data_IF_941074009124
#
_entry.id   IF_941074009124
#
_cell.length_a   1.000
_cell.length_b   1.000
_cell.length_c   1.000
_cell.angle_alpha   90.00
_cell.angle_beta   90.00
_cell.angle_gamma   90.00
#
_symmetry.space_group_name_H-M   'P 1'
#
loop_
_entity.id
_entity.type
_entity.pdbx_description
1 polymer ?
#
# COMPACT_ATOMS: atom_id res chain seq x y z
N UNK A 1 11.42 -16.27 -7.49
CA UNK A 1 12.26 -15.82 -6.47
C UNK A 1 13.00 -16.76 -5.84
N UNK A 2 12.59 -17.74 -5.55
CA UNK A 2 13.30 -18.91 -5.00
C UNK A 2 14.92 -19.40 -5.50
N UNK A 3 14.72 -19.12 -6.37
CA UNK A 3 16.67 -19.53 -7.12
C UNK A 3 17.63 -18.31 -6.77
N UNK A 4 16.97 -17.13 -6.60
CA UNK A 4 17.72 -15.64 -6.06
C UNK A 4 18.59 -15.72 -4.30
N UNK A 5 17.73 -16.55 -3.85
CA UNK A 5 18.41 -16.60 -2.33
C UNK A 5 18.91 -17.40 -2.25
N UNK A 6 19.16 -18.49 -3.25
CA UNK A 6 20.05 -20.25 -3.51
C UNK A 6 21.31 -19.60 -3.74
N UNK A 7 21.89 -18.59 -4.34
CA UNK A 7 23.23 -18.18 -5.03
C UNK A 7 23.53 -17.63 -3.78
N UNK A 8 24.54 -18.62 -3.37
CA UNK A 8 25.76 -18.27 -2.34
C UNK A 8 26.73 -17.51 -3.15
N UNK A 9 27.75 -16.85 -2.39
CA UNK A 9 29.00 -16.25 -3.08
C UNK A 9 29.84 -16.93 -4.19
N UNK A 10 29.51 -18.50 -4.67
CA UNK A 10 30.02 -19.62 -4.91
C UNK A 10 28.62 -19.68 -5.87
N UNK A 11 27.26 -19.20 -5.94
CA UNK A 11 26.70 -19.35 -7.43
C UNK A 11 26.90 -19.03 -8.62
N UNK A 12 26.42 -19.84 -9.72
CA UNK A 12 27.07 -19.67 -10.69
C UNK A 12 25.33 -19.66 -11.32
N UNK A 13 25.13 -18.30 -11.46
CA UNK A 13 23.81 -17.54 -11.86
C UNK A 13 24.03 -17.48 -13.36
N UNK A 14 23.02 -18.10 -14.23
CA UNK A 14 23.13 -18.40 -15.90
C UNK A 14 23.49 -16.92 -16.10
N UNK A 15 24.09 -16.34 -17.05
CA UNK A 15 24.52 -15.28 -17.43
C UNK A 15 24.10 -14.59 -18.27
N UNK A 16 23.55 -13.05 -18.37
CA UNK A 16 22.44 -12.37 -19.22
C UNK A 16 23.32 -12.50 -20.73
N UNK A 17 22.60 -13.16 -21.51
CA UNK A 17 23.80 -12.96 -23.40
C UNK A 17 23.03 -12.08 -23.79
N UNK A 18 23.87 -10.93 -24.21
CA UNK A 18 22.87 -9.75 -25.37
C UNK A 18 23.06 -10.41 -26.68
N UNK A 19 23.29 -11.52 -27.15
CA UNK A 19 23.02 -11.90 -28.25
C UNK A 19 21.46 -12.76 -28.44
N UNK A 20 21.28 -13.86 -27.64
CA UNK A 20 20.26 -14.21 -27.52
C UNK A 20 19.01 -13.78 -26.68
N UNK A 21 19.37 -12.34 -25.89
CA UNK A 21 17.86 -11.81 -25.08
C UNK A 21 18.11 -10.27 -24.79
N UNK A 22 17.40 -9.89 -24.93
CA UNK A 22 16.84 -8.14 -25.36
C UNK A 22 16.66 -7.65 -24.00
N UNK A 23 17.45 -6.57 -23.64
CA UNK A 23 17.64 -5.45 -22.75
C UNK A 23 16.03 -4.76 -22.55
N UNK A 24 14.70 -5.34 -23.14
CA UNK A 24 13.69 -5.05 -23.39
C UNK A 24 12.85 -5.78 -22.73
N UNK A 25 13.28 -6.98 -22.47
CA UNK A 25 12.40 -8.16 -21.58
C UNK A 25 12.69 -7.45 -20.23
N UNK A 26 13.74 -6.82 -19.68
CA UNK A 26 14.17 -6.92 -18.23
C UNK A 26 13.59 -5.63 -17.59
N UNK A 27 12.65 -6.58 -16.72
CA UNK A 27 11.47 -5.34 -16.29
C UNK A 27 11.69 -5.06 -14.74
N UNK A 28 13.36 -6.00 -14.33
CA UNK A 28 13.70 -5.12 -12.73
C UNK A 28 15.53 -5.83 -12.99
N UNK A 29 16.22 -5.23 -12.20
CA UNK A 29 17.52 -5.35 -11.64
C UNK A 29 17.37 -6.30 -9.96
N UNK A 30 17.75 -7.09 -9.53
CA UNK A 30 18.23 -7.69 -8.30
C UNK A 30 19.61 -7.86 -7.97
N UNK A 31 20.09 -6.93 -6.92
CA UNK A 31 21.05 -7.22 -6.22
C UNK A 31 21.17 -8.09 -4.69
N UNK A 32 21.68 -9.14 -4.79
CA UNK A 32 22.56 -10.12 -3.93
C UNK A 32 23.73 -9.98 -3.36
N UNK A 33 23.54 -8.86 -2.00
CA UNK A 33 24.91 -9.33 -1.28
C UNK A 33 25.01 -9.93 -0.11
N UNK A 34 26.15 -10.26 -0.16
CA UNK A 34 26.13 -12.07 1.05
C UNK A 34 27.44 -11.39 1.43
N UNK A 35 27.81 -11.44 2.95
CA UNK A 35 29.14 -11.23 3.30
C UNK A 35 29.65 -12.45 3.72
N UNK A 36 29.19 -13.51 3.17
CA UNK A 36 30.41 -15.02 3.40
C UNK A 36 29.86 -15.47 4.41
N UNK A 37 29.32 -14.68 5.76
CA UNK A 37 29.25 -15.12 6.98
C UNK A 37 27.27 -16.30 6.78
N UNK A 38 26.21 -16.06 5.91
CA UNK A 38 25.02 -16.65 6.18
C UNK A 38 24.38 -15.32 6.00
N UNK A 39 24.75 -14.19 6.15
CA UNK A 39 24.10 -12.76 6.20
C UNK A 39 23.51 -12.55 4.87
N UNK A 40 22.38 -12.38 4.68
CA UNK A 40 22.41 -11.56 2.85
C UNK A 40 21.37 -10.44 3.03
N UNK A 41 21.52 -9.38 1.62
CA UNK A 41 20.20 -8.91 1.65
C UNK A 41 20.03 -8.72 0.01
N UNK A 42 19.20 -9.01 -0.20
CA UNK A 42 18.32 -9.13 -1.37
C UNK A 42 17.67 -7.76 -1.71
N UNK A 43 17.94 -7.03 -2.87
CA UNK A 43 17.65 -5.70 -3.20
C UNK A 43 17.14 -5.99 -4.20
N UNK A 44 15.74 -5.27 -4.59
CA UNK A 44 14.86 -5.45 -6.11
C UNK A 44 14.72 -4.00 -6.41
N UNK A 45 15.12 -3.67 -7.40
CA UNK A 45 14.98 -2.59 -8.19
C UNK A 45 14.00 -2.57 -9.11
N UNK A 46 12.92 -2.06 -9.54
CA UNK A 46 11.82 -1.69 -10.92
C UNK A 46 12.51 -1.58 -12.27
N UNK A 47 12.49 -1.82 -13.39
CA UNK A 47 12.88 -0.83 -14.45
C UNK A 47 11.71 -0.75 -15.29
N UNK A 48 11.53 0.73 -15.47
CA UNK A 48 10.68 1.11 -16.48
C UNK A 48 11.30 1.21 -17.49
N UNK A 49 10.15 0.85 -19.04
CA UNK A 49 10.41 0.69 -20.20
C UNK A 49 11.00 2.12 -20.16
N UNK A 50 11.09 3.36 -19.69
CA UNK A 50 11.81 4.62 -19.99
C UNK A 50 13.25 4.88 -19.71
N UNK A 51 13.58 3.57 -18.97
CA UNK A 51 14.90 3.43 -18.09
C UNK A 51 15.67 2.86 -19.11
N UNK A 52 14.90 2.75 -20.92
CA UNK A 52 16.18 1.90 -21.72
C UNK A 52 15.99 2.84 -22.76
N UNK A 53 17.30 2.72 -23.39
CA UNK A 53 17.51 3.69 -24.44
C UNK A 53 18.18 2.42 -25.73
N UNK A 54 17.20 2.41 -26.44
CA UNK A 54 17.49 1.79 -27.31
C UNK A 54 18.53 2.51 -28.37
N UNK A 55 19.16 1.46 -29.43
CA UNK A 55 20.20 2.22 -30.08
C UNK A 55 19.01 2.27 -31.51
N UNK A 56 19.20 3.82 -31.82
CA UNK A 56 18.70 4.12 -33.57
C UNK A 56 19.86 5.07 -34.17
N UNK A 57 18.82 5.03 -35.48
CA UNK A 57 19.84 5.73 -36.08
C UNK A 57 20.41 7.18 -35.89
N UNK A 58 19.39 7.49 -34.72
CA UNK A 58 19.48 8.99 -34.44
C UNK A 58 19.97 9.58 -32.71
N UNK A 59 20.38 8.00 -32.15
CA UNK A 59 20.65 8.07 -30.95
C UNK A 59 22.12 8.41 -30.73
N UNK A 60 22.35 9.32 -30.02
CA UNK A 60 24.21 10.16 -29.89
C UNK A 60 24.13 9.97 -28.14
N UNK A 61 25.33 9.72 -27.72
CA UNK A 61 25.65 10.24 -26.21
C UNK A 61 26.73 10.70 -26.39
N UNK A 62 27.17 11.73 -25.11
CA UNK A 62 28.26 12.48 -25.03
C UNK A 62 29.09 12.45 -23.32
N UNK A 63 29.85 10.72 -23.59
CA UNK A 63 30.83 10.10 -22.86
C UNK A 63 32.15 11.28 -22.28
N UNK A 64 32.27 12.34 -23.06
CA UNK A 64 33.20 13.42 -22.41
C UNK A 64 32.75 14.80 -22.13
N UNK A 65 31.48 14.82 -22.40
CA UNK A 65 30.41 15.99 -22.56
C UNK A 65 31.01 17.19 -23.38
N UNK A 66 32.06 16.67 -24.48
CA UNK A 66 32.77 17.59 -25.31
C UNK A 66 32.02 17.48 -27.45
N UNK A 67 32.00 15.64 -27.31
CA UNK A 67 31.46 15.22 -28.24
C UNK A 67 31.00 14.71 -28.50
N UNK A 68 29.61 14.50 -29.38
CA UNK A 68 28.34 13.36 -29.57
C UNK A 68 29.01 12.21 -30.62
N UNK A 69 29.40 11.29 -29.60
CA UNK A 69 29.41 9.67 -29.92
C UNK A 69 28.12 8.97 -30.47
N UNK A 70 27.98 8.05 -31.35
CA UNK A 70 26.81 7.13 -31.73
C UNK A 70 26.96 6.26 -30.76
N UNK A 71 25.43 6.40 -30.15
CA UNK A 71 25.38 4.63 -29.29
C UNK A 71 24.96 3.51 -30.17
N UNK A 72 26.36 2.56 -30.12
CA UNK A 72 26.03 1.31 -31.02
C UNK A 72 25.42 -0.02 -29.80
N UNK A 73 24.92 0.44 -28.90
CA UNK A 73 24.32 -0.47 -28.14
C UNK A 73 23.62 -0.26 -27.20
N UNK A 74 22.38 -0.81 -26.94
CA UNK A 74 21.51 -0.72 -25.87
C UNK A 74 21.49 -0.40 -24.18
N UNK A 75 21.34 0.87 -23.79
CA UNK A 75 21.93 0.93 -22.70
C UNK A 75 20.51 0.48 -21.33
N UNK A 76 20.83 0.61 -20.47
CA UNK A 76 19.90 0.73 -19.57
C UNK A 76 20.36 1.89 -17.95
N UNK A 77 19.50 2.52 -17.76
CA UNK A 77 19.70 3.27 -16.81
C UNK A 77 19.63 2.48 -15.33
N UNK A 78 20.50 2.68 -14.51
CA UNK A 78 21.02 1.63 -13.03
C UNK A 78 20.27 3.13 -11.94
N UNK A 79 19.70 3.33 -11.24
CA UNK A 79 19.21 4.51 -10.40
C UNK A 79 19.59 3.84 -8.97
N UNK A 80 19.49 4.85 -7.84
CA UNK A 80 20.10 5.06 -6.71
C UNK A 80 19.06 4.10 -6.02
N UNK A 81 17.61 4.09 -6.20
CA UNK A 81 16.37 3.93 -5.56
C UNK A 81 16.40 1.90 -5.67
N UNK A 82 15.88 1.91 -4.72
CA UNK A 82 15.35 0.75 -3.80
C UNK A 82 14.10 0.67 -3.88
N UNK A 83 13.35 -0.44 -4.80
CA UNK A 83 12.26 -0.53 -4.37
C UNK A 83 11.11 -1.45 -3.00
N UNK A 84 11.89 -2.47 -3.14
CA UNK A 84 11.60 -3.78 -2.12
C UNK A 84 13.29 -4.20 -1.82
N UNK A 85 13.53 -4.67 -0.07
CA UNK A 85 14.33 -5.77 -0.59
C UNK A 85 14.22 -6.64 0.90
N UNK A 86 14.81 -7.82 1.02
CA UNK A 86 14.67 -8.99 1.78
C UNK A 86 15.77 -9.06 2.49
N UNK A 87 15.31 -8.76 4.23
CA UNK A 87 16.23 -9.03 4.64
C UNK A 87 15.99 -9.79 5.81
N UNK A 88 16.90 -10.70 6.56
CA UNK A 88 16.31 -11.48 7.79
C UNK A 88 15.18 -12.38 7.90
N UNK A 89 14.91 -12.99 6.77
CA UNK A 89 13.67 -13.44 6.53
C UNK A 89 12.30 -12.63 6.64
N UNK A 90 12.50 -11.63 6.21
CA UNK A 90 11.31 -9.86 5.85
C UNK A 90 11.53 -9.57 5.00
N UNK A 91 9.94 -9.29 4.07
CA UNK A 91 9.85 -8.32 2.79
C UNK A 91 9.93 -6.91 3.81
N UNK A 92 10.89 -5.91 3.09
CA UNK A 92 10.41 -4.52 3.47
C UNK A 92 9.54 -4.06 2.16
N UNK A 93 9.04 -2.86 2.11
CA UNK A 93 8.13 -2.66 0.90
C UNK A 93 8.74 -0.85 1.00
N UNK A 94 9.81 -0.11 0.46
CA UNK A 94 9.97 1.15 0.28
C UNK A 94 9.44 1.89 -0.52
N UNK A 95 8.86 1.19 -1.73
CA UNK A 95 8.13 1.47 -2.78
C UNK A 95 6.69 1.04 -2.64
N UNK A 96 5.60 1.55 -2.02
CA UNK A 96 4.11 0.69 -1.93
C UNK A 96 3.55 1.48 -3.36
N UNK A 97 3.47 2.50 -3.53
CA UNK A 97 2.91 2.58 -4.79
C UNK A 97 3.05 2.04 -5.63
N UNK A 98 4.71 1.57 -5.92
CA UNK A 98 4.72 0.46 -6.79
C UNK A 98 4.23 -0.81 -7.13
N UNK A 99 4.21 -1.24 -5.34
CA UNK A 99 3.56 -2.51 -5.05
C UNK A 99 1.69 -2.43 -5.57
N UNK A 100 1.32 -1.14 -5.30
CA UNK A 100 -0.12 -1.03 -6.08
C UNK A 100 -0.37 -1.27 -7.52
N UNK A 101 0.49 -0.22 -8.11
CA UNK A 101 -0.11 -0.22 -8.82
C UNK A 101 1.11 -1.11 -10.40
N UNK A 102 1.89 -1.83 -10.23
CA UNK A 102 2.55 -2.67 -10.56
C UNK A 102 2.45 -3.92 -10.50
N UNK A 103 2.01 -4.81 -9.15
CA UNK A 103 2.19 -6.03 -8.70
C UNK A 103 0.71 -6.28 -7.79
N UNK A 104 -0.36 -5.40 -8.75
CA UNK A 104 -1.96 -5.89 -8.21
C UNK A 104 -2.28 -5.58 -6.74
N UNK A 105 -1.46 -4.94 -6.13
CA UNK A 105 -2.13 -4.82 -4.41
C UNK A 105 -3.38 -4.18 -4.63
N UNK A 106 -3.84 -3.14 -6.09
CA UNK A 106 -4.93 -2.44 -5.91
C UNK A 106 -6.08 -3.64 -5.74
N UNK A 107 -6.37 -4.87 -6.51
CA UNK A 107 -7.02 -5.82 -6.52
C UNK A 107 -6.51 -6.65 -5.31
N UNK A 108 -5.82 -6.65 -4.29
CA UNK A 108 -6.08 -7.36 -3.32
C UNK A 108 -6.90 -6.52 -1.79
N UNK A 109 -6.57 -4.82 -2.15
CA UNK A 109 -6.66 -3.85 -1.06
C UNK A 109 -8.87 -3.93 -1.50
N UNK A 110 -8.94 -3.91 -2.85
CA UNK A 110 -10.43 -4.27 -3.29
C UNK A 110 -11.05 -5.12 -2.84
N UNK A 111 -10.66 -6.38 -2.98
CA UNK A 111 -11.16 -7.47 -2.47
C UNK A 111 -11.07 -7.70 -1.03
N UNK A 112 -10.21 -7.05 0.09
CA UNK A 112 -9.96 -6.87 1.45
C UNK A 112 -11.52 -5.61 1.48
N UNK A 113 -11.55 -4.99 1.31
CA UNK A 113 -12.60 -3.94 1.40
C UNK A 113 -13.82 -4.40 0.90
N UNK A 114 -14.07 -5.24 -0.38
CA UNK A 114 -15.13 -5.94 -0.06
C UNK A 114 -15.87 -6.81 0.68
N UNK A 115 -14.46 -7.89 1.27
CA UNK A 115 -14.96 -8.31 2.32
C UNK A 115 -15.33 -7.81 3.78
N UNK A 116 -14.79 -6.30 4.12
CA UNK A 116 -15.08 -5.99 5.28
C UNK A 116 -16.51 -4.83 5.61
N UNK A 117 -17.11 -4.72 3.62
CA UNK A 117 -18.33 -4.43 4.22
C UNK A 117 -19.68 -5.09 4.79
N UNK A 118 -19.46 -6.57 4.44
CA UNK A 118 -20.56 -7.47 5.24
C UNK A 118 -20.29 -7.42 6.62
N UNK A 119 -18.79 -7.49 6.86
CA UNK A 119 -18.55 -7.32 8.71
C UNK A 119 -18.50 -6.12 9.09
N UNK A 120 -19.00 -4.86 8.55
CA UNK A 120 -19.59 -3.83 9.57
C UNK A 120 -21.11 -3.93 9.10
N UNK A 121 -21.55 -4.15 8.05
CA UNK A 121 -23.45 -4.35 7.84
C UNK A 121 -23.65 -5.42 9.56
N UNK A 122 -23.25 -6.33 9.46
CA UNK A 122 -23.39 -7.39 10.54
C UNK A 122 -22.98 -6.78 12.26
N UNK A 123 -22.61 -5.94 12.37
CA UNK A 123 -22.48 -5.16 13.72
C UNK A 123 -23.82 -4.49 13.65
N UNK A 124 -24.92 -4.03 13.26
CA UNK A 124 -26.32 -4.01 12.91
C UNK A 124 -26.46 -2.27 13.52
N UNK A 125 -24.97 -1.69 13.93
CA UNK A 125 -24.77 -0.50 14.28
C UNK A 125 -25.13 0.64 12.91
N UNK A 126 -25.21 0.39 11.54
CA UNK A 126 -25.72 1.28 10.33
C UNK A 126 -27.11 0.89 10.45
N UNK A 127 -27.13 2.32 10.14
CA UNK A 127 -28.72 2.58 9.41
C UNK A 127 -29.23 1.90 7.86
N UNK A 128 -29.36 1.21 7.62
CA UNK A 128 -29.73 0.60 6.34
C UNK A 128 -31.37 0.94 5.74
N UNK A 129 -32.00 1.19 6.82
CA UNK A 129 -33.37 1.39 6.13
C UNK A 129 -33.84 2.16 4.97
N UNK A 130 -34.73 2.00 3.73
CA UNK A 130 -34.39 2.61 2.64
C UNK A 130 -32.83 2.20 1.75
N UNK A 131 -32.05 1.42 1.79
CA UNK A 131 -31.01 1.50 1.08
C UNK A 131 -31.77 0.04 0.18
N UNK A 132 -31.95 -0.06 -0.93
CA UNK A 132 -31.74 -1.24 -2.14
C UNK A 132 -31.06 -2.16 -1.83
N UNK A 133 -29.95 -2.08 -1.56
CA UNK A 133 -28.97 -3.05 -1.61
C UNK A 133 -27.93 -2.48 -0.30
N UNK A 134 -28.12 -2.78 1.17
CA UNK A 134 -26.61 -2.41 2.15
C UNK A 134 -25.33 -2.69 1.95
N UNK A 135 -25.29 -3.71 0.95
CA UNK A 135 -23.84 -4.27 0.72
C UNK A 135 -22.58 -2.73 -0.31
N UNK A 136 -23.81 -2.45 -0.98
CA UNK A 136 -23.42 -0.91 -1.69
C UNK A 136 -22.78 0.30 -1.12
N UNK A 137 -23.21 0.27 0.39
CA UNK A 137 -23.59 1.77 1.37
C UNK A 137 -21.55 2.47 1.05
N UNK A 138 -20.60 2.01 0.61
CA UNK A 138 -19.48 2.34 -0.11
C UNK A 138 -18.47 2.33 -1.10
N UNK A 139 -19.52 1.66 -2.28
CA UNK A 139 -19.67 1.74 -3.63
C UNK A 139 -19.17 3.30 -4.42
N UNK A 140 -19.76 4.30 -3.94
CA UNK A 140 -19.47 5.54 -3.90
C UNK A 140 -18.14 5.98 -3.97
N UNK A 141 -17.47 5.59 -3.18
CA UNK A 141 -16.09 5.93 -2.09
C UNK A 141 -14.73 5.11 -2.89
N UNK A 142 -15.18 3.57 -3.82
CA UNK A 142 -14.31 2.62 -4.55
C UNK A 142 -13.19 3.93 -5.29
N UNK A 143 -13.51 4.89 -5.86
CA UNK A 143 -12.51 5.57 -6.53
C UNK A 143 -11.26 6.28 -5.71
N UNK A 144 -12.00 6.73 -4.18
CA UNK A 144 -11.01 7.00 -3.33
C UNK A 144 -10.13 5.98 -2.73
N UNK A 145 -8.37 5.61 -3.40
CA UNK A 145 -7.85 4.69 -3.01
C UNK A 145 -7.20 5.04 -1.27
N UNK A 146 -7.17 6.39 -0.82
CA UNK A 146 -6.80 6.31 0.80
C UNK A 146 -7.78 5.97 1.68
N UNK A 147 -9.54 6.05 1.43
CA UNK A 147 -10.46 5.41 1.75
C UNK A 147 -10.53 3.83 1.60
N UNK A 148 -10.42 3.13 0.32
CA UNK A 148 -10.20 2.06 0.05
C UNK A 148 -9.23 1.34 0.93
N UNK A 149 -7.83 1.76 1.36
CA UNK A 149 -7.07 1.49 1.95
C UNK A 149 -7.52 1.45 3.64
N UNK A 150 -8.08 2.13 3.98
CA UNK A 150 -8.61 2.09 5.52
C UNK A 150 -9.98 1.59 5.63
N UNK A 151 -10.67 1.18 4.35
CA UNK A 151 -12.15 0.14 4.44
C UNK A 151 -11.23 -1.52 4.64
N UNK A 152 -10.08 -1.71 3.97
CA UNK A 152 -9.72 -2.83 3.90
C UNK A 152 -8.72 -3.33 5.27
N UNK A 153 -8.37 -2.25 5.99
CA UNK A 153 -7.69 -2.36 7.35
C UNK A 153 -9.19 -2.84 8.22
N UNK A 154 -10.32 -2.39 8.10
CA UNK A 154 -11.47 -2.89 9.35
C UNK A 154 -11.53 -4.24 9.26
N UNK A 155 -11.37 -5.00 8.10
CA UNK A 155 -11.42 -6.73 8.42
C UNK A 155 -10.34 -6.80 9.75
N UNK A 156 -8.99 -6.52 9.54
CA UNK A 156 -8.10 -6.67 10.19
C UNK A 156 -8.15 -6.59 12.00
N UNK A 157 -8.79 -5.30 11.96
CA UNK A 157 -8.91 -4.61 13.14
C UNK A 157 -9.69 -5.58 14.37
N UNK A 158 -9.99 -5.32 15.76
CA UNK A 158 -10.07 -5.98 16.25
C UNK A 158 -11.42 -5.70 16.85
N UNK A 159 -11.89 -5.08 16.33
CA UNK A 159 -13.30 -3.64 16.82
C UNK A 159 -14.91 -4.57 15.70
N UNK A 160 -14.22 -4.76 14.65
CA UNK A 160 -15.22 -5.53 14.12
C UNK A 160 -15.12 -6.96 14.26
N UNK A 161 -14.18 -7.48 14.80
CA UNK A 161 -14.59 -9.20 15.10
C UNK A 161 -15.09 -9.26 16.82
N UNK A 162 -14.61 -8.48 17.90
CA UNK A 162 -15.54 -8.75 18.87
C UNK A 162 -16.61 -8.01 19.19
N UNK A 163 -17.16 -6.65 18.39
CA UNK A 163 -18.30 -6.07 18.13
C UNK A 163 -18.18 -5.00 18.96
N UNK A 164 -19.06 -4.16 18.14
CA UNK A 164 -19.29 -2.55 18.66
C UNK A 164 -20.43 -2.48 19.14
N UNK A 165 -20.89 -1.42 20.21
CA UNK A 165 -22.51 -1.30 20.15
C UNK A 165 -22.38 0.29 19.90
N UNK A 166 -23.65 0.74 19.51
CA UNK A 166 -23.80 2.60 19.56
C UNK A 166 -23.80 3.01 20.72
N UNK A 167 -24.31 3.04 22.13
CA UNK A 167 -23.82 3.39 22.87
C UNK A 167 -22.25 3.61 23.54
N UNK A 168 -21.28 2.61 22.93
CA UNK A 168 -19.71 2.68 23.03
C UNK A 168 -19.40 3.80 22.13
N UNK A 169 -19.80 3.96 20.78
CA UNK A 169 -19.77 4.96 20.00
C UNK A 169 -20.29 6.30 19.95
N UNK A 170 -21.33 7.08 20.83
CA UNK A 170 -21.78 7.79 21.45
C UNK A 170 -20.58 8.09 22.32
N UNK A 171 -20.50 7.47 23.43
CA UNK A 171 -19.49 7.63 24.35
C UNK A 171 -17.93 8.28 23.26
N UNK A 172 -17.89 7.34 22.75
CA UNK A 172 -16.36 8.29 22.16
C UNK A 172 -16.85 9.21 21.65
N UNK A 173 -17.84 9.43 20.61
CA UNK A 173 -17.98 10.90 20.36
C UNK A 173 -18.24 12.40 20.91
N UNK A 174 -18.75 11.67 22.09
CA UNK A 174 -18.68 13.28 23.45
C UNK A 174 -17.26 13.59 23.32
N UNK A 175 -16.44 12.42 23.86
CA UNK A 175 -14.99 12.90 23.89
C UNK A 175 -14.30 13.28 22.82
N UNK A 176 -14.70 13.35 21.45
CA UNK A 176 -13.83 13.60 20.19
C UNK A 176 -14.82 14.60 19.93
N UNK A 177 -15.03 15.39 19.54
CA UNK A 177 -15.78 16.82 18.56
C UNK A 177 -15.86 16.67 17.30
N UNK A 178 -14.80 15.55 16.67
CA UNK A 178 -14.43 15.41 15.15
C UNK A 178 -15.49 14.41 14.89
N UNK A 179 -15.57 13.32 15.83
CA UNK A 179 -16.68 12.36 14.99
C UNK A 179 -18.15 13.04 15.18
N UNK A 180 -18.05 13.84 16.68
CA UNK A 180 -19.68 14.22 16.82
C UNK A 180 -20.58 15.08 15.90
N UNK A 181 -19.54 15.76 15.19
CA UNK A 181 -19.56 16.92 13.85
C UNK A 181 -19.98 16.48 12.78
N UNK A 182 -19.23 15.09 12.09
CA UNK A 182 -19.60 14.58 11.12
C UNK A 182 -20.25 12.82 10.91
N UNK A 183 -20.31 12.00 12.51
CA UNK A 183 -21.31 11.25 11.81
C UNK A 183 -22.55 11.72 12.79
N UNK A 184 -23.55 11.07 12.17
CA UNK A 184 -25.08 11.35 12.70
C UNK A 184 -25.86 10.05 12.74
N UNK A 185 -26.50 9.90 13.72
CA UNK A 185 -27.53 8.67 14.98
C UNK A 185 -29.12 9.78 14.62
N UNK A 186 -29.45 8.29 14.12
CA UNK A 186 -31.03 8.28 13.95
C UNK A 186 -31.61 7.37 14.51
N UNK A 187 -32.30 7.08 15.32
CA UNK A 187 -33.36 5.70 16.27
C UNK A 187 -32.22 5.49 16.73
N UNK A 188 -30.84 5.81 17.15
CA UNK A 188 -29.86 4.71 17.78
C UNK A 188 -29.11 4.08 16.80
N UNK A 189 -29.21 4.33 15.50
CA UNK A 189 -28.60 4.04 14.35
C UNK A 189 -27.52 4.76 13.85
N UNK A 190 -26.28 4.31 12.68
CA UNK A 190 -25.27 5.18 12.30
C UNK A 190 -25.80 5.77 10.84
N UNK A 191 -26.10 6.87 10.34
CA UNK A 191 -26.32 7.34 9.16
C UNK A 191 -25.61 7.81 7.97
N UNK A 192 -24.98 7.33 6.91
CA UNK A 192 -23.58 7.22 6.10
C UNK A 192 -24.57 7.32 4.65
N UNK A 193 -25.16 8.72 4.87
CA UNK A 193 -25.72 9.17 3.81
C UNK A 193 -24.70 10.28 2.76
N UNK A 194 -23.39 11.01 3.49
CA UNK A 194 -22.86 11.50 2.79
C UNK A 194 -21.12 10.84 2.92
N UNK A 195 -20.15 11.53 2.21
CA UNK A 195 -19.00 10.96 2.25
C UNK A 195 -18.07 10.83 2.90
N UNK A 196 -18.46 12.21 3.73
CA UNK A 196 -17.74 12.63 5.22
C UNK A 196 -17.88 11.38 6.14
N UNK A 197 -19.29 11.34 5.97
CA UNK A 197 -19.49 10.47 7.45
C UNK A 197 -19.19 9.09 7.54
N UNK A 198 -19.10 8.70 5.59
CA UNK A 198 -18.43 7.11 5.76
C UNK A 198 -16.66 7.60 6.20
N UNK A 199 -16.31 8.45 5.49
CA UNK A 199 -14.81 8.68 5.67
C UNK A 199 -14.43 8.35 6.85
N UNK A 200 -15.81 9.34 7.84
CA UNK A 200 -15.40 9.56 9.35
C UNK A 200 -15.76 8.01 10.51
N UNK A 201 -16.76 7.49 9.75
CA UNK A 201 -16.72 5.96 10.58
C UNK A 201 -16.16 5.41 10.39
N UNK A 202 -15.57 4.79 8.87
CA UNK A 202 -14.64 4.13 8.87
C UNK A 202 -13.13 4.60 9.47
N UNK A 203 -12.95 5.60 10.11
CA UNK A 203 -11.82 6.36 11.14
C UNK A 203 -11.99 5.67 12.17
N UNK A 204 -12.99 6.14 12.91
CA UNK A 204 -13.67 5.38 14.05
C UNK A 204 -13.10 3.85 14.11
N UNK A 205 -13.92 3.15 13.26
CA UNK A 205 -13.64 1.60 13.38
C UNK A 205 -12.16 1.17 13.34
N UNK A 206 -11.35 1.98 12.21
CA UNK A 206 -9.72 1.76 12.27
C UNK A 206 -9.58 2.22 13.74
N UNK A 207 -10.08 2.74 15.12
CA UNK A 207 -9.20 2.87 16.34
C UNK A 207 -8.70 4.30 16.24
N UNK A 208 -8.82 4.99 15.45
CA UNK A 208 -8.38 6.25 15.54
C UNK A 208 -8.76 7.40 16.71
N UNK A 209 -9.68 6.80 16.90
CA UNK A 209 -10.04 7.51 18.68
C UNK A 209 -9.14 6.98 19.69
N UNK A 210 -7.84 7.44 20.06
CA UNK A 210 -7.32 6.56 21.02
C UNK A 210 -7.09 7.40 22.57
N UNK A 211 -7.01 6.62 23.79
CA UNK A 211 -6.81 7.30 25.04
C UNK A 211 -5.18 7.46 25.28
N UNK A 212 -4.36 8.09 25.96
CA UNK A 212 -3.75 7.97 26.64
C UNK A 212 -3.42 7.03 27.95
N UNK A 213 -2.51 6.29 27.58
CA UNK A 213 -2.62 5.29 28.80
C UNK A 213 -2.02 5.79 30.46
N UNK A 214 -1.70 6.60 30.38
CA UNK A 214 -1.57 7.70 31.76
C UNK A 214 -2.45 8.33 32.25
N UNK A 215 -3.38 8.99 31.43
CA UNK A 215 -3.94 10.37 31.84
C UNK A 215 -5.19 10.10 31.18
N UNK A 216 -5.48 9.03 30.79
CA UNK A 216 -7.05 8.86 29.42
C UNK A 216 -7.39 10.31 29.10
N UNK A 217 -6.20 10.66 28.47
CA UNK A 217 -6.53 11.93 27.59
C UNK A 217 -6.93 11.85 26.23
N UNK A 218 -8.10 12.03 25.58
CA UNK A 218 -8.01 11.65 24.27
C UNK A 218 -7.51 12.55 23.05
N UNK A 219 -7.04 11.41 21.99
CA UNK A 219 -5.59 11.65 21.14
C UNK A 219 -6.20 11.07 19.48
N UNK A 220 -6.08 12.00 18.11
CA UNK A 220 -6.11 10.92 17.28
C UNK A 220 -5.00 10.23 16.65
N UNK A 221 -5.03 9.13 16.77
CA UNK A 221 -3.72 8.12 16.08
C UNK A 221 -2.85 8.80 15.14
N UNK A 222 -3.72 9.42 14.06
CA UNK A 222 -3.35 9.95 12.99
C UNK A 222 -2.33 11.01 13.07
N UNK A 223 -2.41 11.48 14.18
CA UNK A 223 -1.40 12.63 14.85
C UNK A 223 0.01 12.06 15.00
N UNK A 224 0.25 11.10 15.17
CA UNK A 224 1.47 10.50 15.46
C UNK A 224 2.42 9.93 14.10
N UNK A 225 1.74 9.91 13.18
CA UNK A 225 2.09 9.70 11.85
C UNK A 225 3.11 10.92 11.15
N UNK A 226 2.98 11.92 11.55
CA UNK A 226 3.02 12.69 10.94
C UNK A 226 4.58 13.66 11.61
N UNK A 227 5.35 12.87 12.08
CA UNK A 227 6.26 13.19 12.80
C UNK A 227 7.77 12.11 12.02
N UNK A 228 8.34 12.28 11.06
CA UNK A 228 9.38 11.93 10.47
C UNK A 228 9.55 12.75 9.14
#
# INVERSE_FOLDING_TARGET
MNNVLNFGVNGNATQFDFATQSLTSVKAVIYHLCDGNGNSVVIYQHKYPVSLHKKTKKSFLSLNGRTLDKITHDSIDINDTIDFFFFQNKYYALNIKLLERMYGLESVIDNLANNSTPLIINLGIVNTQGMPVPLDIFKDMYKDRAFMRRLAMVSKGNLVKTGVSVPQIQQVMQKFPVFQRNIDLTGGLINLNTKDQKRYFIRLLNNEASFAALDNSPFLAVEKDSAA
#
